data_IF_572948579651
#
_entry.id   IF_572948579651
#
_cell.length_a   1.000
_cell.length_b   1.000
_cell.length_c   1.000
_cell.angle_alpha   90.00
_cell.angle_beta   90.00
_cell.angle_gamma   90.00
#
_symmetry.space_group_name_H-M   'P 1'
#
loop_
_entity.id
_entity.type
_entity.pdbx_description
1 polymer ?
#
# COMPACT_ATOMS: atom_id res chain seq x y z
N UNK A 1 18.65 -2.55 2.19
CA UNK A 1 17.48 -1.98 3.50
C UNK A 1 16.57 -3.26 3.41
N UNK A 2 16.33 -2.81 4.72
CA UNK A 2 15.51 -4.58 5.28
C UNK A 2 14.16 -3.87 5.71
N UNK A 3 13.16 -4.96 5.56
CA UNK A 3 11.71 -4.62 4.89
C UNK A 3 11.39 -3.39 5.74
N UNK A 4 11.78 -3.62 7.50
CA UNK A 4 10.72 -2.51 8.46
C UNK A 4 11.60 -1.16 7.67
N UNK A 5 12.97 -0.93 7.25
CA UNK A 5 13.24 0.68 6.56
C UNK A 5 12.29 0.85 5.60
N UNK A 6 11.75 0.04 4.50
CA UNK A 6 11.39 0.12 3.72
C UNK A 6 9.83 0.54 3.72
N UNK A 7 8.83 -0.29 4.44
CA UNK A 7 7.35 0.11 5.08
C UNK A 7 7.36 1.19 6.32
N UNK A 8 8.54 1.20 7.06
CA UNK A 8 8.92 2.82 7.83
C UNK A 8 9.06 4.04 6.34
N UNK A 9 9.63 4.11 5.43
CA UNK A 9 9.68 4.87 4.39
C UNK A 9 8.36 5.20 4.04
N UNK A 10 7.82 4.43 3.59
CA UNK A 10 6.64 4.25 2.95
C UNK A 10 5.42 5.17 4.20
N UNK A 11 5.40 4.32 5.30
CA UNK A 11 4.88 5.19 6.07
C UNK A 11 5.14 6.82 6.49
N UNK A 12 6.35 7.21 6.34
CA UNK A 12 6.93 8.80 6.11
C UNK A 12 6.30 9.64 5.17
N UNK A 13 6.01 8.42 4.04
CA UNK A 13 5.94 9.14 2.81
C UNK A 13 4.09 9.56 2.88
N UNK A 14 3.07 8.52 3.96
CA UNK A 14 2.07 8.66 3.90
C UNK A 14 1.14 10.05 4.52
N UNK A 15 2.40 9.86 5.27
CA UNK A 15 2.13 11.49 6.37
C UNK A 15 2.14 12.68 5.74
N UNK A 16 3.30 12.65 4.93
CA UNK A 16 3.81 13.83 4.10
C UNK A 16 2.60 14.09 3.16
N UNK A 17 2.05 13.06 2.60
CA UNK A 17 0.73 13.14 1.70
C UNK A 17 -0.59 13.64 2.38
N UNK A 18 -0.65 13.22 3.81
CA UNK A 18 -1.70 13.84 4.69
C UNK A 18 -1.35 15.29 4.75
N UNK A 19 -0.05 15.34 5.24
CA UNK A 19 0.05 17.13 5.87
C UNK A 19 -0.16 17.62 4.46
N UNK A 20 0.11 17.05 2.96
CA UNK A 20 -0.05 17.96 2.04
C UNK A 20 -1.25 18.32 1.69
N UNK A 21 -2.13 17.60 1.65
CA UNK A 21 -3.92 17.51 1.90
C UNK A 21 -4.50 18.55 2.97
N UNK A 22 -3.91 18.70 4.26
CA UNK A 22 -4.46 19.52 5.11
C UNK A 22 -3.65 21.19 4.79
N UNK A 23 -2.94 20.99 4.41
CA UNK A 23 -2.07 22.72 3.36
C UNK A 23 -2.49 22.90 2.50
N UNK A 24 -3.46 22.31 1.54
CA UNK A 24 -4.07 22.54 0.41
C UNK A 24 -4.91 23.52 0.82
N UNK A 25 -5.44 24.39 -0.05
CA UNK A 25 -6.02 26.24 0.53
C UNK A 25 -7.15 25.69 -0.59
N UNK A 26 -7.40 25.19 -2.21
CA UNK A 26 -8.55 25.16 -2.69
C UNK A 26 -8.74 23.83 -3.05
N UNK A 27 -10.19 23.90 -3.18
CA UNK A 27 -10.52 22.84 -3.54
C UNK A 27 -9.79 21.68 -4.71
N UNK A 28 -9.85 22.23 -5.82
CA UNK A 28 -9.20 21.69 -6.87
C UNK A 28 -7.36 20.94 -6.19
N UNK A 29 -6.93 21.63 -5.45
CA UNK A 29 -5.73 21.17 -4.83
C UNK A 29 -5.67 20.18 -3.34
N UNK A 30 -6.74 20.13 -3.35
CA UNK A 30 -7.72 19.25 -2.14
C UNK A 30 -8.25 17.91 -2.68
N UNK A 31 -8.20 18.15 -3.68
CA UNK A 31 -9.27 16.63 -4.63
C UNK A 31 -7.57 15.98 -5.36
N UNK A 32 -6.67 16.99 -6.16
CA UNK A 32 -5.42 16.43 -6.10
C UNK A 32 -4.61 15.35 -5.54
N UNK A 33 -4.74 15.83 -4.00
CA UNK A 33 -3.72 15.86 -2.99
C UNK A 33 -4.63 14.48 -2.20
N UNK A 34 -5.52 15.24 -2.07
CA UNK A 34 -6.67 13.70 -1.60
C UNK A 34 -6.79 12.29 -2.74
N UNK A 35 -6.68 12.54 -3.58
CA UNK A 35 -6.43 11.14 -5.01
C UNK A 35 -4.97 10.78 -4.43
N UNK A 36 -3.90 10.98 -4.26
CA UNK A 36 -2.32 10.79 -3.96
C UNK A 36 -2.48 10.32 -2.90
N UNK A 37 -3.12 10.54 -2.08
CA UNK A 37 -2.90 9.68 -0.53
C UNK A 37 -3.75 8.87 -0.55
N UNK A 38 -4.77 8.50 -1.61
CA UNK A 38 -6.12 7.43 -1.32
C UNK A 38 -5.10 6.29 -2.30
N UNK A 39 -4.56 6.69 -3.17
CA UNK A 39 -3.60 5.60 -4.29
C UNK A 39 -2.46 5.30 -3.61
N UNK A 40 -1.84 6.28 -2.55
CA UNK A 40 -0.32 5.36 -1.80
C UNK A 40 -1.18 4.76 -0.81
N UNK A 41 -2.02 5.31 -0.13
CA UNK A 41 -2.73 3.88 1.23
C UNK A 41 -2.79 3.10 0.27
N UNK A 42 -3.76 3.20 -0.63
CA UNK A 42 -4.04 1.77 -1.19
C UNK A 42 -2.91 0.48 -1.59
N UNK A 43 -1.81 1.01 -1.47
CA UNK A 43 -0.91 0.68 -2.52
C UNK A 43 -0.25 0.06 -1.54
N UNK A 44 0.11 0.47 -0.01
CA UNK A 44 0.68 0.30 0.87
C UNK A 44 0.13 -1.23 1.42
N UNK A 45 -1.65 -0.99 1.38
CA UNK A 45 -1.59 -2.36 2.06
C UNK A 45 -2.08 -3.50 1.50
N UNK A 46 -1.78 -3.44 0.21
CA UNK A 46 -1.88 -3.96 -1.24
C UNK A 46 -0.32 -4.98 -1.19
N UNK A 47 0.69 -4.17 -0.67
CA UNK A 47 2.03 -4.29 -0.68
C UNK A 47 1.98 -4.97 0.70
N UNK A 48 1.81 -4.76 1.23
CA UNK A 48 1.92 -5.79 2.79
C UNK A 48 1.05 -6.66 2.39
N UNK A 49 0.08 -7.47 1.67
CA UNK A 49 -0.94 -8.44 1.90
C UNK A 49 -0.39 -9.00 0.65
N UNK A 50 0.31 -8.65 -0.02
CA UNK A 50 1.09 -9.57 -1.74
C UNK A 50 2.48 -9.88 -0.73
N UNK A 51 3.34 -9.14 -0.30
CA UNK A 51 4.83 -9.82 0.66
C UNK A 51 4.91 -9.64 1.97
N UNK A 52 4.40 -8.68 2.91
CA UNK A 52 4.78 -9.19 4.08
C UNK A 52 3.69 -10.30 4.85
N UNK A 53 2.97 -10.59 4.67
CA UNK A 53 1.78 -11.29 5.04
C UNK A 53 2.02 -12.81 5.03
N UNK A 54 2.61 -12.97 3.51
CA UNK A 54 3.03 -14.52 2.88
C UNK A 54 4.35 -14.61 3.55
N UNK A 55 4.95 -13.75 4.27
CA UNK A 55 6.33 -14.27 4.24
C UNK A 55 5.91 -14.56 6.11
N UNK A 56 5.14 -13.45 6.85
CA UNK A 56 4.79 -14.07 7.97
C UNK A 56 3.75 -15.42 8.17
N UNK A 57 3.37 -15.61 7.38
CA UNK A 57 2.43 -16.60 7.16
C UNK A 57 3.32 -17.86 6.84
N UNK A 58 4.53 -17.80 6.29
CA UNK A 58 5.50 -18.84 5.95
C UNK A 58 6.40 -19.07 7.49
N UNK A 59 7.04 -17.93 8.06
CA UNK A 59 7.91 -17.62 9.02
C UNK A 59 7.09 -17.80 10.19
N UNK A 60 6.08 -17.80 10.69
CA UNK A 60 5.85 -17.47 12.34
C UNK A 60 4.45 -18.63 12.36
N UNK A 61 3.92 -19.41 11.09
CA UNK A 61 3.03 -20.52 11.07
C UNK A 61 1.62 -19.74 12.35
N UNK A 62 1.21 -20.81 13.09
CA UNK A 62 0.27 -20.42 14.19
C UNK A 62 0.37 -19.28 15.33
N UNK A 63 1.27 -18.33 15.15
CA UNK A 63 1.64 -17.11 15.57
C UNK A 63 1.07 -16.53 14.77
N UNK A 64 1.23 -16.18 12.98
CA UNK A 64 0.63 -15.61 12.35
C UNK A 64 -1.27 -15.81 12.27
N UNK A 65 -1.77 -17.00 12.72
CA UNK A 65 -3.03 -17.17 12.70
C UNK A 65 -3.64 -16.43 13.79
N UNK A 66 -3.03 -16.06 15.11
CA UNK A 66 -3.39 -15.28 15.79
C UNK A 66 -3.83 -13.85 15.54
N UNK A 67 -2.68 -13.12 15.01
CA UNK A 67 -2.32 -12.01 14.39
C UNK A 67 -3.15 -11.81 13.31
N UNK A 68 -3.16 -12.13 12.35
CA UNK A 68 -3.52 -12.04 11.10
C UNK A 68 -5.16 -11.73 10.96
N UNK A 69 -5.85 -12.30 11.86
CA UNK A 69 -7.58 -11.69 11.98
C UNK A 69 -7.73 -10.36 12.35
N UNK A 70 -6.72 -9.76 13.23
CA UNK A 70 -6.69 -8.57 13.62
C UNK A 70 -6.32 -7.30 12.49
N UNK A 71 -5.18 -7.77 11.94
CA UNK A 71 -4.61 -7.50 10.56
C UNK A 71 -5.59 -6.57 9.39
N UNK A 72 -6.02 -8.34 8.80
CA UNK A 72 -7.37 -8.55 8.13
C UNK A 72 -7.99 -7.31 8.54
N UNK A 73 -8.86 -7.69 9.97
CA UNK A 73 -9.71 -6.73 10.21
C UNK A 73 -9.28 -4.71 10.07
N UNK A 74 -8.65 -4.48 10.63
CA UNK A 74 -7.17 -3.49 9.97
C UNK A 74 -7.53 -2.45 8.65
N UNK A 75 -6.84 -3.88 8.07
CA UNK A 75 -6.86 -3.48 6.27
C UNK A 75 -8.31 -3.62 5.88
N UNK A 76 -9.01 -4.60 6.21
CA UNK A 76 -10.73 -4.19 5.48
C UNK A 76 -10.90 -2.93 5.89
N UNK A 77 -10.99 -2.49 7.14
CA UNK A 77 -11.68 -0.73 7.79
C UNK A 77 -11.00 0.34 7.08
N UNK A 78 -9.74 0.24 6.37
CA UNK A 78 -8.94 0.93 5.68
C UNK A 78 -9.52 1.18 4.35
N UNK A 79 -9.77 0.27 3.90
CA UNK A 79 -9.79 -0.13 2.28
C UNK A 79 -11.13 0.21 2.11
N UNK A 80 -11.98 -0.36 2.78
CA UNK A 80 -13.59 0.37 2.99
C UNK A 80 -14.01 1.56 2.75
N UNK A 81 -13.01 2.17 3.97
CA UNK A 81 -13.12 3.68 4.27
C UNK A 81 -12.24 5.15 3.36
N UNK A 82 -11.40 4.44 2.80
CA UNK A 82 -10.66 4.65 1.82
C UNK A 82 -11.36 5.03 0.00
N UNK A 83 -12.43 3.33 -0.01
CA UNK A 83 -13.33 3.99 -0.93
C UNK A 83 -14.12 4.99 -0.91
N UNK A 84 -14.87 5.20 0.66
CA UNK A 84 -16.02 6.43 0.52
C UNK A 84 -14.97 7.66 0.87
N UNK A 85 -13.92 7.77 0.88
CA UNK A 85 -13.02 9.17 1.16
C UNK A 85 -12.84 9.40 -0.57
N UNK A 86 -12.55 8.37 -1.48
CA UNK A 86 -12.34 9.00 -2.83
C UNK A 86 -13.80 9.11 -3.43
N UNK A 87 -14.84 8.68 -3.14
CA UNK A 87 -15.95 9.28 -3.42
C UNK A 87 -16.83 10.43 -2.76
N UNK A 88 -15.81 11.07 -2.15
CA UNK A 88 -16.53 12.49 -1.64
C UNK A 88 -15.37 13.64 -1.84
N UNK A 89 -16.70 14.70 -2.27
CA UNK A 89 -15.56 16.06 -2.53
C UNK A 89 -15.11 16.26 -1.53
N UNK A 90 -13.37 16.96 -1.58
CA UNK A 90 -12.67 17.88 -0.55
C UNK A 90 -13.76 18.85 0.17
N UNK A 91 -15.33 19.66 -0.81
CA UNK A 91 -16.44 20.49 0.17
C UNK A 91 -17.06 19.88 0.87
N UNK A 92 -17.23 18.62 0.79
CA UNK A 92 -18.51 18.03 1.40
C UNK A 92 -18.33 18.07 3.45
N UNK A 93 -19.40 18.40 3.85
CA UNK A 93 -19.13 18.28 5.66
C UNK A 93 -17.97 17.03 5.96
N UNK A 94 -18.83 16.16 5.41
CA UNK A 94 -18.21 14.37 6.09
C UNK A 94 -16.81 14.48 5.84
N UNK A 95 -16.33 15.29 4.75
CA UNK A 95 -14.41 15.13 4.21
C UNK A 95 -13.75 14.70 5.30
N UNK A 96 -13.40 16.11 6.04
CA UNK A 96 -12.58 16.57 7.52
C UNK A 96 -13.19 15.03 8.66
N UNK A 97 -13.92 14.96 9.11
CA UNK A 97 -13.94 13.77 10.21
C UNK A 97 -13.76 12.19 9.39
N UNK A 98 -13.98 11.77 8.02
CA UNK A 98 -13.53 10.45 7.57
C UNK A 98 -11.84 10.68 7.19
N UNK A 99 -11.19 11.59 6.61
CA UNK A 99 -9.83 11.67 6.64
C UNK A 99 -9.23 11.70 8.17
N UNK A 100 -9.94 12.41 9.20
CA UNK A 100 -9.06 11.68 10.45
C UNK A 100 -9.23 10.91 10.66
N UNK A 101 -10.36 10.05 10.59
CA UNK A 101 -10.62 8.96 11.12
C UNK A 101 -9.74 7.22 10.49
N UNK A 102 -9.24 7.66 9.36
CA UNK A 102 -8.88 7.22 8.41
C UNK A 102 -7.31 6.95 8.74
N UNK A 103 -6.78 8.48 9.44
CA UNK A 103 -5.09 8.48 9.42
C UNK A 103 -5.20 7.81 11.22
N UNK A 104 -6.11 8.38 11.78
CA UNK A 104 -6.23 7.56 13.08
C UNK A 104 -6.11 5.81 13.48
N UNK A 105 -6.87 5.84 12.30
CA UNK A 105 -6.79 4.44 12.04
C UNK A 105 -5.43 3.54 11.74
N UNK A 106 -4.52 4.18 10.56
CA UNK A 106 -3.75 3.61 9.76
C UNK A 106 -2.48 4.70 10.74
N UNK A 107 -2.53 5.03 11.79
CA UNK A 107 -1.66 5.42 12.41
C UNK A 107 -1.50 4.25 13.48
N UNK A 108 -2.69 3.90 14.12
CA UNK A 108 -2.77 2.79 15.02
C UNK A 108 -2.48 1.41 14.41
N UNK A 109 -2.42 1.35 13.26
CA UNK A 109 -1.70 -0.07 12.44
C UNK A 109 -0.31 0.18 12.64
N UNK A 110 0.19 1.16 12.05
CA UNK A 110 1.78 1.69 11.56
C UNK A 110 2.48 1.46 13.02
N UNK A 111 1.35 1.58 14.16
CA UNK A 111 2.52 1.43 15.59
C UNK A 111 2.18 0.15 15.82
N UNK A 112 1.02 -0.62 15.72
CA UNK A 112 0.98 -2.33 15.71
C UNK A 112 2.19 -2.92 15.02
N UNK A 113 2.14 -2.35 13.25
CA UNK A 113 3.16 -3.45 12.75
C UNK A 113 4.51 -2.83 13.12
N UNK A 114 5.15 -2.18 13.55
CA UNK A 114 6.51 -1.36 14.36
C UNK A 114 6.75 -1.81 15.16
N UNK A 115 5.65 -2.49 16.49
CA UNK A 115 6.14 -2.95 17.71
C UNK A 115 6.17 -4.31 17.61
N UNK A 116 5.25 -4.78 16.94
CA UNK A 116 4.70 -5.97 16.74
C UNK A 116 5.23 -6.88 15.67
N UNK A 117 4.70 -6.67 14.80
CA UNK A 117 4.57 -7.52 13.53
C UNK A 117 6.02 -7.75 12.58
N UNK A 118 6.51 -6.45 11.94
CA UNK A 118 7.66 -6.61 11.92
C UNK A 118 8.79 -6.93 12.42
N UNK A 119 9.09 -6.45 13.76
CA UNK A 119 9.97 -6.97 14.53
C UNK A 119 9.90 -8.93 14.49
N UNK A 120 8.59 -9.41 15.00
CA UNK A 120 8.30 -11.06 15.09
C UNK A 120 9.13 -11.26 13.17
N UNK A 121 8.61 -10.79 12.61
CA UNK A 121 9.00 -11.31 10.97
C UNK A 121 10.53 -11.39 11.09
N UNK A 122 11.32 -9.89 11.20
CA UNK A 122 12.67 -9.86 11.04
C UNK A 122 13.42 -10.79 12.04
N UNK A 123 12.57 -11.28 13.53
CA UNK A 123 13.47 -11.86 13.99
C UNK A 123 13.61 -13.85 13.91
N UNK A 124 12.67 -13.79 13.17
CA UNK A 124 12.23 -15.48 12.54
C UNK A 124 13.17 -15.69 10.93
N UNK A 125 13.59 -14.33 10.47
CA UNK A 125 14.26 -14.16 8.92
C UNK A 125 15.03 -13.85 8.94
N UNK A 126 16.15 -14.44 7.84
CA UNK A 126 17.69 -14.33 7.88
C UNK A 126 17.77 -12.30 7.41
N UNK A 127 18.31 -11.81 7.42
CA UNK A 127 18.94 -10.56 7.05
C UNK A 127 18.44 -10.28 5.53
N UNK A 128 19.03 -11.48 4.71
CA UNK A 128 19.16 -11.83 3.25
C UNK A 128 17.44 -11.76 2.67
N UNK A 129 16.94 -12.61 3.52
CA UNK A 129 15.54 -12.76 2.92
C UNK A 129 14.05 -11.49 3.42
N UNK A 130 14.89 -10.56 4.74
CA UNK A 130 14.18 -9.45 4.91
C UNK A 130 14.65 -8.12 3.67
N UNK A 131 15.54 -8.17 3.14
CA UNK A 131 16.11 -7.84 2.31
C UNK A 131 15.46 -7.56 0.97
N UNK A 132 15.16 -9.16 0.76
CA UNK A 132 14.35 -9.55 -0.72
C UNK A 132 12.82 -9.38 0.09
N UNK A 133 12.71 -9.31 0.66
CA UNK A 133 10.85 -9.01 1.46
C UNK A 133 10.75 -7.55 1.07
N UNK A 134 12.09 -6.48 1.26
CA UNK A 134 11.63 -5.52 0.85
C UNK A 134 11.83 -4.63 -0.84
N UNK A 135 12.71 -5.60 -1.06
CA UNK A 135 12.54 -5.49 -2.53
C UNK A 135 11.41 -5.79 -2.80
N UNK A 136 10.45 -6.85 -2.55
CA UNK A 136 9.60 -7.24 -3.37
C UNK A 136 8.53 -5.93 -2.77
N UNK A 137 8.22 -6.12 -1.82
CA UNK A 137 7.61 -4.57 -1.42
C UNK A 137 7.34 -3.48 -1.66
N UNK A 138 9.02 -2.82 -2.34
CA UNK A 138 9.19 -1.89 -3.56
C UNK A 138 8.27 -2.41 -4.67
N UNK A 139 8.92 -3.51 -5.00
CA UNK A 139 8.18 -3.96 -6.59
C UNK A 139 6.48 -4.00 -7.10
N UNK A 140 6.32 -4.08 -5.72
CA UNK A 140 4.63 -4.24 -5.53
C UNK A 140 4.24 -2.47 -5.52
N UNK A 141 5.09 -1.48 -4.95
CA UNK A 141 4.55 -0.35 -5.65
C UNK A 141 4.68 0.13 -6.78
N UNK A 142 5.01 -0.74 -7.95
CA UNK A 142 5.33 -0.07 -9.39
C UNK A 142 4.52 -0.82 -10.17
N UNK A 143 3.47 -2.10 -9.40
CA UNK A 143 2.30 -2.22 -10.18
C UNK A 143 1.17 -1.26 -10.68
N UNK A 144 1.32 0.03 -11.35
CA UNK A 144 0.52 0.74 -10.94
C UNK A 144 0.53 1.64 -12.82
N UNK A 145 -0.57 0.84 -13.63
CA UNK A 145 -0.85 0.67 -14.97
C UNK A 145 -0.71 2.64 -14.97
N UNK A 146 0.33 3.54 -14.94
CA UNK A 146 0.34 4.59 -15.83
C UNK A 146 0.04 4.96 -17.22
N UNK A 147 -1.49 4.87 -16.91
CA UNK A 147 -2.42 5.57 -18.17
C UNK A 147 -1.81 4.36 -19.47
N UNK A 148 -2.85 3.52 -19.52
CA UNK A 148 -2.93 2.52 -20.91
C UNK A 148 -1.39 1.57 -20.65
N UNK A 149 -1.27 0.59 -20.34
CA UNK A 149 -0.76 -0.48 -21.32
C UNK A 149 -1.54 -0.72 -22.32
N UNK A 150 -1.02 -0.69 -23.51
CA UNK A 150 -1.85 -0.47 -24.80
C UNK A 150 -1.41 -2.25 -25.69
N UNK A 151 -2.10 -2.66 -24.42
CA UNK A 151 -1.72 -4.53 -24.56
C UNK A 151 -2.66 -5.33 -23.34
N UNK A 152 -3.45 -4.67 -22.42
CA UNK A 152 -4.34 -5.45 -21.37
C UNK A 152 -5.89 -5.86 -22.04
N UNK A 153 -5.77 -7.58 -22.54
CA UNK A 153 -6.67 -8.28 -22.75
C UNK A 153 -7.69 -8.11 -21.96
N UNK A 154 -9.08 -7.83 -21.94
CA UNK A 154 -9.92 -7.94 -21.30
C UNK A 154 -10.09 -7.52 -19.73
N UNK A 155 -11.00 -6.13 -19.30
CA UNK A 155 -11.85 -6.59 -18.05
C UNK A 155 -11.29 -7.03 -17.00
N UNK A 156 -10.19 -6.90 -16.67
CA UNK A 156 -9.75 -6.97 -15.25
C UNK A 156 -10.16 -5.78 -14.42
N UNK A 157 -11.28 -5.94 -13.10
CA UNK A 157 -11.35 -4.71 -12.33
C UNK A 157 -10.33 -3.94 -12.10
N UNK A 158 -8.78 -4.16 -11.89
CA UNK A 158 -7.55 -3.14 -11.76
C UNK A 158 -7.37 -2.59 -12.76
N UNK A 159 -7.87 -2.44 -13.76
CA UNK A 159 -7.99 -1.50 -15.09
C UNK A 159 -9.35 -0.68 -14.95
N UNK A 160 -9.67 -0.63 -14.04
CA UNK A 160 -10.90 0.58 -13.38
C UNK A 160 -10.49 1.82 -12.30
N UNK A 161 -9.37 1.37 -11.95
CA UNK A 161 -8.44 2.07 -11.39
C UNK A 161 -8.07 1.92 -9.93
N UNK A 162 -8.40 3.21 -9.20
CA UNK A 162 -8.26 2.44 -7.37
C UNK A 162 -9.47 1.72 -6.86
N UNK A 163 -10.76 1.58 -7.32
CA UNK A 163 -11.95 1.11 -6.59
C UNK A 163 -11.26 -0.57 -6.99
N UNK A 164 -11.15 -0.52 -8.62
CA UNK A 164 -10.42 -1.99 -8.43
C UNK A 164 -9.73 -2.85 -7.77
N UNK A 165 -8.52 -1.48 -7.67
CA UNK A 165 -7.31 -2.04 -7.07
C UNK A 165 -7.89 -2.79 -5.21
N UNK A 166 -8.79 -1.62 -5.01
CA UNK A 166 -9.18 -1.62 -3.56
C UNK A 166 -10.08 -3.59 -3.06
N UNK A 167 -11.03 -3.50 -4.05
CA UNK A 167 -11.94 -4.43 -4.57
C UNK A 167 -11.47 -6.09 -5.08
N UNK A 168 -10.51 -5.61 -5.68
CA UNK A 168 -9.37 -6.86 -6.56
C UNK A 168 -9.35 -8.36 -5.60
N UNK A 169 -9.95 -9.88 -5.50
CA UNK A 169 -8.89 -10.34 -4.60
C UNK A 169 -7.56 -10.51 -4.94
N UNK A 170 -7.05 -11.03 -3.67
CA UNK A 170 -5.44 -10.93 -3.89
C UNK A 170 -5.14 -11.86 -4.34
N UNK A 171 -5.28 -13.10 -4.46
CA UNK A 171 -5.16 -14.12 -5.19
C UNK A 171 -4.93 -13.77 -6.82
N UNK A 172 -5.85 -12.82 -7.39
CA UNK A 172 -5.81 -12.04 -8.76
C UNK A 172 -4.50 -11.35 -8.88
N UNK A 173 -4.26 -10.26 -7.65
CA UNK A 173 -3.34 -9.37 -7.70
C UNK A 173 -1.48 -9.98 -7.64
N UNK A 174 -1.66 -11.19 -6.51
CA UNK A 174 -0.19 -12.00 -6.53
C UNK A 174 -0.05 -12.78 -8.17
N UNK A 175 -0.74 -13.37 -8.81
CA UNK A 175 -0.49 -13.46 -10.32
C UNK A 175 0.36 -12.37 -11.22
N UNK A 176 -0.14 -11.03 -10.75
CA UNK A 176 0.22 -10.28 -11.43
C UNK A 176 1.90 -9.62 -11.12
N UNK A 177 2.19 -9.53 -10.02
CA UNK A 177 3.13 -9.78 -9.25
C UNK A 177 4.50 -10.56 -9.80
N UNK A 178 3.98 -11.91 -9.98
CA UNK A 178 4.57 -13.22 -10.69
C UNK A 178 5.07 -12.52 -12.02
N UNK A 179 3.95 -12.14 -12.62
CA UNK A 179 4.42 -11.92 -14.51
C UNK A 179 5.56 -10.83 -14.31
N UNK A 180 5.68 -10.17 -13.24
CA UNK A 180 6.54 -8.83 -13.57
C UNK A 180 8.15 -9.45 -13.98
N UNK A 181 8.71 -8.99 -14.78
CA UNK A 181 10.38 -9.02 -15.11
C UNK A 181 10.79 -9.03 -14.50
N UNK A 182 12.24 -9.67 -13.32
CA UNK A 182 13.20 -9.46 -13.07
C UNK A 182 14.23 -8.11 -13.15
N UNK A 183 14.56 -7.67 -12.46
CA UNK A 183 15.78 -6.48 -12.38
C UNK A 183 16.55 -6.71 -13.35
N UNK A 184 17.28 -7.79 -13.62
CA UNK A 184 17.65 -8.59 -14.68
C UNK A 184 17.25 -8.30 -15.80
N UNK A 185 16.21 -8.66 -16.06
CA UNK A 185 15.11 -8.45 -17.40
C UNK A 185 15.01 -7.12 -17.85
N UNK A 186 15.12 -6.04 -16.67
CA UNK A 186 14.31 -4.81 -16.77
C UNK A 186 15.56 -3.94 -17.57
N UNK A 187 16.42 -4.29 -17.83
CA UNK A 187 17.52 -3.40 -17.80
C UNK A 187 17.53 -1.98 -16.68
N UNK A 188 19.03 -1.75 -17.46
CA UNK A 188 19.62 -0.40 -16.13
C UNK A 188 19.05 0.77 -16.05
N UNK A 189 17.05 1.03 -16.05
CA UNK A 189 17.14 2.17 -15.71
C UNK A 189 16.51 2.34 -13.70
N UNK A 190 17.60 3.23 -13.39
CA UNK A 190 17.76 3.78 -12.50
C UNK A 190 15.86 4.15 -12.22
N UNK A 191 15.59 4.33 -11.02
CA UNK A 191 13.99 4.73 -11.16
C UNK A 191 14.41 5.83 -10.11
N UNK A 192 14.41 6.56 -11.08
CA UNK A 192 13.68 7.99 -10.06
C UNK A 192 12.71 8.37 -9.32
N UNK A 193 13.33 8.57 -8.14
CA UNK A 193 11.56 8.78 -7.61
C UNK A 193 11.93 10.11 -7.13
N UNK A 194 12.48 10.83 -8.00
CA UNK A 194 12.02 12.78 -8.25
C UNK A 194 10.75 12.57 -9.53
N UNK A 195 10.56 11.45 -9.79
CA UNK A 195 9.04 11.64 -10.72
C UNK A 195 7.58 11.36 -10.48
N UNK A 196 7.85 10.48 -8.89
CA UNK A 196 6.38 10.65 -7.88
C UNK A 196 5.55 11.34 -7.92
N UNK A 197 6.13 12.68 -8.09
CA UNK A 197 5.21 14.13 -7.38
C UNK A 197 4.22 14.97 -8.19
#
# INVERSE_FOLDING_TARGET
MLISQAISQDHRYLDECYDKLKAASTTEDKLKRRNILVWNLARHAISEELTVHPAMEEYLGEKWEELARTDFQHHQAVKRDLSKLHSLSPSDAQFPSLLEQIMDNLHRHIEHEKETDIPLLESAISKADSERIALGFMRTKKLVPTKSYRGASKSSPLTEGLVGLLAAPIRELRGLVESFPEEEEMGSEEVDWSGMV
#
